data_IF_268568221327
#
_entry.id   IF_268568221327
#
_cell.length_a   1.000
_cell.length_b   1.000
_cell.length_c   1.000
_cell.angle_alpha   90.00
_cell.angle_beta   90.00
_cell.angle_gamma   90.00
#
_symmetry.space_group_name_H-M   'P 1'
#
loop_
_entity.id
_entity.type
_entity.pdbx_description
1 polymer ?
#
# COMPACT_ATOMS: atom_id res chain seq x y z
N UNK A 1 25.26 -17.38 -5.39
CA UNK A 1 24.12 -16.61 -5.11
C UNK A 1 23.68 -16.39 -3.46
N UNK A 2 24.13 -15.50 -3.22
CA UNK A 2 23.61 -15.06 -1.75
C UNK A 2 22.81 -13.48 -1.81
N UNK A 3 21.50 -14.13 -1.37
CA UNK A 3 20.71 -12.96 -0.92
C UNK A 3 20.86 -12.00 0.10
N UNK A 4 21.11 -10.80 0.67
CA UNK A 4 21.79 -10.31 1.73
C UNK A 4 20.44 -10.21 2.51
N UNK A 5 19.15 -10.70 2.29
CA UNK A 5 17.81 -10.64 3.36
C UNK A 5 17.92 -12.64 3.59
N UNK A 6 18.74 -12.88 4.68
CA UNK A 6 18.05 -14.06 5.15
C UNK A 6 17.87 -14.05 6.98
N UNK A 7 16.61 -14.37 7.13
CA UNK A 7 16.52 -14.37 8.10
C UNK A 7 15.86 -16.04 8.89
N UNK A 8 16.19 -16.31 9.82
CA UNK A 8 16.30 -17.18 10.58
C UNK A 8 16.27 -19.05 9.09
N UNK A 9 16.99 -18.52 8.46
CA UNK A 9 17.19 -19.59 7.33
C UNK A 9 16.66 -19.56 5.88
N UNK A 10 15.49 -18.63 6.30
CA UNK A 10 14.41 -18.32 5.37
C UNK A 10 14.76 -16.39 4.35
N UNK A 11 14.14 -16.38 3.33
CA UNK A 11 14.26 -15.87 2.32
C UNK A 11 13.32 -14.74 2.17
N UNK A 12 13.67 -13.77 3.13
CA UNK A 12 12.85 -12.68 3.42
C UNK A 12 12.41 -11.25 2.80
N UNK A 13 11.57 -11.06 2.06
CA UNK A 13 12.13 -9.33 1.43
C UNK A 13 10.61 -8.69 2.02
N UNK A 14 11.11 -7.72 3.55
CA UNK A 14 9.96 -6.85 3.48
C UNK A 14 10.11 -5.11 3.06
N UNK A 15 9.00 -4.75 2.29
CA UNK A 15 8.68 -3.84 2.11
C UNK A 15 8.62 -2.67 2.79
N UNK A 16 9.19 -1.17 2.53
CA UNK A 16 8.54 -0.40 3.48
C UNK A 16 7.14 -0.36 3.21
N UNK A 17 6.13 0.52 3.90
CA UNK A 17 4.56 0.49 4.39
C UNK A 17 4.48 1.11 3.28
N UNK A 18 3.65 0.99 2.23
CA UNK A 18 2.93 1.87 1.27
C UNK A 18 1.23 2.13 1.32
N UNK A 19 1.20 3.09 1.30
CA UNK A 19 -0.31 3.86 1.25
C UNK A 19 -1.22 3.02 0.18
N UNK A 20 -2.11 2.96 0.47
CA UNK A 20 -3.26 1.90 0.00
C UNK A 20 -3.67 2.76 -1.41
N UNK A 21 -3.73 2.39 -2.87
CA UNK A 21 -4.42 2.87 -3.62
C UNK A 21 -2.99 3.69 -4.42
N UNK A 22 -1.97 4.02 -3.73
CA UNK A 22 -0.53 4.92 -4.16
C UNK A 22 -0.36 4.82 -5.89
N UNK A 23 -1.04 5.57 -6.51
CA UNK A 23 -0.98 5.56 -7.79
C UNK A 23 0.31 5.28 -8.57
N UNK A 24 1.40 5.34 -8.37
CA UNK A 24 2.94 4.92 -8.51
C UNK A 24 3.69 4.43 -6.95
N UNK A 25 3.67 3.39 -7.05
CA UNK A 25 4.55 3.00 -5.93
C UNK A 25 5.59 2.85 -6.00
N UNK A 26 6.42 3.05 -5.25
CA UNK A 26 8.02 3.18 -5.79
C UNK A 26 8.69 1.96 -5.49
N UNK A 27 9.25 1.89 -6.69
CA UNK A 27 9.79 -0.29 -6.70
C UNK A 27 11.44 -0.24 -5.47
N UNK A 28 11.30 -1.34 -4.78
CA UNK A 28 12.20 -1.55 -4.07
C UNK A 28 13.27 -2.66 -4.25
N UNK A 29 14.18 -2.40 -4.10
CA UNK A 29 15.25 -3.41 -4.62
C UNK A 29 15.63 -4.51 -3.90
N UNK A 30 15.96 -5.84 -4.13
CA UNK A 30 16.18 -6.98 -3.71
C UNK A 30 17.61 -6.94 -3.76
N UNK A 31 18.24 -6.84 -3.06
CA UNK A 31 19.58 -7.17 -3.82
C UNK A 31 20.05 -8.47 -3.91
N UNK A 32 20.67 -9.16 -4.66
CA UNK A 32 21.21 -10.30 -4.75
C UNK A 32 23.05 -10.55 -5.44
N UNK A 33 23.87 -11.06 -5.26
CA UNK A 33 25.17 -11.32 -5.05
C UNK A 33 25.67 -12.08 -5.22
N UNK A 34 26.42 -12.35 -6.84
CA UNK A 34 27.32 -13.22 -7.58
C UNK A 34 28.73 -13.51 -7.15
N UNK A 35 29.08 -14.15 -6.16
CA UNK A 35 30.07 -14.76 -5.68
C UNK A 35 30.73 -15.75 -7.05
N UNK A 36 30.45 -15.85 -7.91
CA UNK A 36 31.04 -17.31 -8.74
C UNK A 36 31.74 -16.69 -9.68
N UNK A 37 32.99 -16.65 -10.59
CA UNK A 37 33.59 -16.17 -11.93
C UNK A 37 32.86 -16.60 -13.09
N UNK A 38 31.46 -17.06 -12.72
CA UNK A 38 30.79 -16.93 -14.45
C UNK A 38 29.47 -15.91 -14.14
N UNK A 39 28.79 -15.70 -15.24
CA UNK A 39 27.56 -15.03 -15.59
C UNK A 39 26.77 -16.25 -14.86
N UNK A 40 25.44 -15.47 -13.94
CA UNK A 40 24.40 -16.23 -13.69
C UNK A 40 22.61 -15.36 -14.09
N UNK A 41 22.54 -16.70 -14.58
CA UNK A 41 21.04 -16.36 -15.51
C UNK A 41 20.02 -16.37 -13.74
N UNK A 42 18.78 -15.48 -13.98
CA UNK A 42 18.39 -15.57 -12.84
C UNK A 42 16.21 -15.83 -13.51
N UNK A 43 15.76 -16.23 -13.34
CA UNK A 43 14.69 -16.20 -13.67
C UNK A 43 13.24 -16.14 -12.01
N UNK A 44 12.07 -15.07 -11.84
CA UNK A 44 11.89 -15.17 -10.87
C UNK A 44 10.15 -15.54 -11.59
N UNK A 45 9.49 -16.60 -10.72
CA UNK A 45 8.31 -17.34 -11.17
C UNK A 45 7.21 -16.95 -9.85
N UNK A 46 6.22 -17.19 -10.43
CA UNK A 46 4.61 -16.63 -9.04
C UNK A 46 4.17 -18.07 -9.55
N UNK A 47 4.73 -19.45 -8.85
CA UNK A 47 4.26 -20.31 -9.34
C UNK A 47 3.70 -21.18 -7.77
N UNK A 48 3.50 -19.88 -6.50
CA UNK A 48 3.60 -20.54 -5.54
C UNK A 48 1.68 -20.49 -4.95
N UNK A 49 1.00 -21.04 -3.70
CA UNK A 49 -0.02 -20.97 -3.67
C UNK A 49 -0.24 -20.08 -2.80
N UNK A 50 0.64 -18.81 -2.52
CA UNK A 50 0.04 -17.63 -1.83
C UNK A 50 1.00 -16.73 -2.89
N UNK A 51 0.13 -16.26 -4.16
CA UNK A 51 0.57 -15.70 -5.38
C UNK A 51 0.43 -14.69 -5.23
N UNK A 52 2.23 -13.80 -5.71
CA UNK A 52 2.42 -12.60 -5.89
C UNK A 52 1.38 -11.49 -6.62
N UNK A 53 0.81 -11.61 -6.96
CA UNK A 53 -0.18 -11.23 -8.40
C UNK A 53 -1.66 -11.14 -7.22
N UNK A 54 -2.35 -9.80 -7.14
CA UNK A 54 -2.42 -8.54 -7.87
C UNK A 54 -1.24 -7.64 -7.03
N UNK A 55 -0.50 -7.72 -6.23
CA UNK A 55 -0.06 -6.85 -4.87
C UNK A 55 1.01 -6.71 -5.00
N UNK A 56 2.26 -7.43 -5.28
CA UNK A 56 3.56 -7.94 -5.45
C UNK A 56 3.93 -8.08 -7.09
N UNK A 57 4.45 -7.07 -7.62
CA UNK A 57 5.31 -7.15 -9.48
C UNK A 57 6.36 -7.22 -9.31
N UNK A 58 7.57 -8.14 -10.05
CA UNK A 58 8.55 -7.40 -10.21
C UNK A 58 8.80 -7.05 -12.02
N UNK A 59 9.75 -6.47 -11.18
CA UNK A 59 9.84 -5.06 -13.00
C UNK A 59 10.66 -6.27 -14.09
N UNK A 60 11.53 -6.43 -13.79
CA UNK A 60 12.73 -7.40 -13.99
C UNK A 60 12.89 -8.94 -13.46
N UNK A 61 11.68 -9.68 -14.08
CA UNK A 61 11.96 -10.50 -13.97
C UNK A 61 12.70 -11.93 -14.51
N UNK A 62 13.40 -11.78 -15.51
CA UNK A 62 14.49 -12.43 -15.86
C UNK A 62 16.15 -11.35 -16.18
N UNK A 63 17.03 -12.09 -15.99
CA UNK A 63 18.24 -11.09 -16.11
C UNK A 63 19.31 -11.80 -15.76
N UNK A 64 20.50 -10.97 -15.96
CA UNK A 64 21.76 -11.83 -16.04
C UNK A 64 22.52 -10.98 -14.91
N UNK A 65 22.90 -11.79 -13.83
CA UNK A 65 24.53 -11.13 -12.89
C UNK A 65 25.65 -11.63 -13.12
N UNK A 66 26.49 -10.61 -13.10
CA UNK A 66 28.15 -10.83 -13.37
C UNK A 66 28.66 -11.17 -12.02
N UNK A 67 29.77 -11.78 -13.13
CA UNK A 67 30.94 -12.42 -11.90
C UNK A 67 30.84 -11.40 -10.79
N UNK A 68 31.46 -11.43 -9.76
CA UNK A 68 32.21 -10.83 -8.42
C UNK A 68 31.02 -9.58 -8.71
N UNK A 69 29.83 -9.75 -8.91
CA UNK A 69 28.69 -8.24 -8.80
C UNK A 69 27.53 -8.38 -7.80
N UNK A 70 27.21 -6.95 -7.78
CA UNK A 70 25.64 -7.31 -6.92
C UNK A 70 24.93 -6.36 -8.22
N UNK A 71 23.52 -7.11 -8.15
CA UNK A 71 22.47 -6.76 -9.08
C UNK A 71 21.24 -6.84 -8.29
N UNK A 72 19.91 -5.63 -8.68
CA UNK A 72 18.96 -5.72 -8.20
C UNK A 72 18.20 -6.57 -8.86
N UNK A 73 17.25 -6.99 -8.22
CA UNK A 73 15.85 -7.37 -9.19
C UNK A 73 14.76 -6.61 -7.91
N UNK A 74 14.31 -5.59 -9.14
CA UNK A 74 13.04 -4.67 -8.64
C UNK A 74 11.95 -5.40 -8.67
N UNK A 75 10.94 -4.85 -7.45
CA UNK A 75 9.72 -5.77 -6.58
C UNK A 75 8.55 -3.91 -6.64
N UNK A 76 7.29 -4.03 -7.25
CA UNK A 76 6.61 -2.87 -6.99
C UNK A 76 5.68 -3.67 -5.92
N UNK A 77 5.05 -3.10 -4.71
CA UNK A 77 4.54 -4.22 -3.80
C UNK A 77 3.12 -2.60 -3.67
N UNK A 78 1.83 -3.08 -4.40
CA UNK A 78 0.59 -1.82 -4.44
C UNK A 78 -0.61 -2.61 -4.07
N UNK A 79 -0.58 -2.28 -2.44
CA UNK A 79 -2.20 -2.81 -1.48
C UNK A 79 -2.92 -1.87 -1.78
N UNK A 80 -4.04 -3.06 -1.81
CA UNK A 80 -5.67 -2.28 -2.03
C UNK A 80 -6.56 -2.29 -0.76
N UNK A 81 -5.71 -2.92 0.43
CA UNK A 81 -6.41 -2.95 1.22
C UNK A 81 -5.55 -2.50 2.56
N UNK A 82 -5.71 -2.04 3.81
CA UNK A 82 -5.10 -1.67 5.72
C UNK A 82 -4.64 -3.31 6.10
N UNK A 83 -3.97 -4.07 5.79
CA UNK A 83 -3.12 -5.36 6.39
C UNK A 83 -2.12 -5.68 5.72
N UNK A 84 -1.71 -6.87 6.24
CA UNK A 84 -0.07 -7.37 6.11
C UNK A 84 -0.53 -8.21 4.58
N UNK A 85 0.31 -7.87 3.72
CA UNK A 85 0.47 -9.07 2.71
C UNK A 85 1.54 -10.21 2.62
N UNK A 86 1.32 -11.27 2.27
CA UNK A 86 2.51 -12.14 2.05
C UNK A 86 2.69 -13.21 0.70
N UNK A 87 3.23 -12.92 0.12
CA UNK A 87 3.39 -13.78 -1.30
C UNK A 87 4.70 -14.84 -1.36
N UNK A 88 4.59 -15.65 -2.04
CA UNK A 88 5.89 -16.52 -2.33
C UNK A 88 6.09 -16.60 -3.82
N UNK A 89 7.34 -16.10 -4.05
CA UNK A 89 8.13 -16.40 -5.50
C UNK A 89 9.51 -16.94 -5.55
N UNK A 90 9.50 -18.05 -6.70
CA UNK A 90 10.67 -18.51 -6.83
C UNK A 90 11.90 -18.04 -7.71
N UNK A 91 12.64 -17.87 -6.97
CA UNK A 91 13.97 -17.18 -7.54
C UNK A 91 14.77 -18.63 -8.30
N UNK A 92 14.74 -18.76 -9.25
CA UNK A 92 15.50 -19.68 -10.50
C UNK A 92 17.00 -19.18 -11.03
N UNK A 93 18.11 -20.15 -10.52
CA UNK A 93 19.16 -19.56 -10.92
C UNK A 93 19.71 -21.09 -11.19
N UNK A 94 20.39 -20.89 -12.76
CA UNK A 94 20.95 -22.18 -13.55
C UNK A 94 20.55 -23.50 -12.70
N UNK A 95 20.97 -23.89 -11.58
CA UNK A 95 20.82 -25.45 -10.92
C UNK A 95 20.35 -24.98 -9.61
N UNK A 96 19.81 -23.90 -9.06
CA UNK A 96 19.31 -23.70 -7.84
C UNK A 96 18.17 -23.07 -8.17
N UNK A 97 17.09 -23.25 -6.93
CA UNK A 97 15.73 -22.85 -6.56
C UNK A 97 15.57 -22.43 -5.20
N UNK A 98 15.29 -21.60 -4.96
CA UNK A 98 15.28 -20.58 -3.56
C UNK A 98 13.97 -19.80 -3.55
N UNK A 99 12.97 -19.91 -2.61
CA UNK A 99 11.80 -19.23 -2.08
C UNK A 99 12.23 -18.03 -1.78
N UNK A 100 11.62 -16.64 -1.68
CA UNK A 100 11.65 -15.49 -1.77
C UNK A 100 10.30 -15.48 -0.85
N UNK A 101 10.17 -15.08 0.51
CA UNK A 101 8.77 -14.47 0.74
C UNK A 101 8.84 -12.91 0.61
N UNK A 102 7.86 -12.47 0.20
CA UNK A 102 8.10 -10.93 -0.37
C UNK A 102 6.51 -10.73 1.20
N UNK A 103 7.11 -9.38 1.93
CA UNK A 103 5.99 -8.98 3.17
C UNK A 103 5.88 -7.54 2.94
N UNK A 104 4.69 -7.16 2.83
CA UNK A 104 4.27 -5.86 2.73
C UNK A 104 3.12 -5.33 3.54
N UNK A 105 3.03 -4.11 4.16
CA UNK A 105 1.73 -3.45 4.90
C UNK A 105 1.32 -2.67 3.96
N UNK A 106 0.09 -2.75 3.93
CA UNK A 106 -0.58 -1.29 3.48
C UNK A 106 -0.60 -0.15 4.58
N UNK A 107 -0.51 0.48 4.26
CA UNK A 107 -1.06 1.77 5.04
C UNK A 107 -2.05 3.05 4.87
N UNK A 108 -2.51 3.56 5.66
CA UNK A 108 -3.42 4.96 5.45
C UNK A 108 -2.73 5.89 6.08
N UNK A 109 -3.09 7.23 5.19
CA UNK A 109 -2.96 8.57 6.05
C UNK A 109 -3.65 8.50 7.20
N UNK A 110 -4.47 7.81 7.24
CA UNK A 110 -5.14 8.38 8.66
C UNK A 110 -4.64 7.40 10.40
N UNK A 111 -3.04 7.63 10.74
CA UNK A 111 -2.53 7.68 11.74
C UNK A 111 -2.52 8.81 12.74
N UNK A 112 -3.47 8.91 13.16
CA UNK A 112 -3.80 9.69 14.29
C UNK A 112 -5.00 8.94 15.16
N UNK A 113 -4.62 8.25 15.91
CA UNK A 113 -5.80 7.76 17.17
C UNK A 113 -5.83 8.69 17.59
N UNK A 114 -7.08 9.73 17.40
CA UNK A 114 -7.78 10.55 18.25
C UNK A 114 -8.24 9.50 19.32
N UNK A 115 -7.35 10.10 20.44
CA UNK A 115 -8.04 9.22 21.54
C UNK A 115 -8.53 10.85 22.00
N UNK A 116 -10.25 10.58 22.77
CA UNK A 116 -10.85 11.64 23.28
C UNK A 116 -9.98 11.89 24.29
N UNK A 117 -9.18 12.87 24.27
CA UNK A 117 -8.36 13.80 24.84
C UNK A 117 -9.59 14.53 25.41
N UNK A 118 -10.13 15.17 26.85
CA UNK A 118 -10.88 16.36 26.85
C UNK A 118 -10.21 17.85 26.27
N UNK A 119 -10.88 18.61 25.36
CA UNK A 119 -10.09 19.86 24.84
C UNK A 119 -10.14 20.11 23.82
N UNK A 120 -11.23 20.66 23.76
CA UNK A 120 -11.58 22.23 23.23
C UNK A 120 -11.18 21.73 21.33
N UNK A 121 -12.36 21.28 20.55
CA UNK A 121 -12.38 21.93 18.48
C UNK A 121 -12.24 23.31 18.48
N UNK A 122 -11.29 24.10 18.14
CA UNK A 122 -11.47 25.34 17.87
C UNK A 122 -11.38 25.09 16.45
N UNK A 123 -12.68 24.40 16.13
CA UNK A 123 -13.43 25.12 14.94
C UNK A 123 -14.30 25.92 15.13
N UNK A 124 -14.15 27.21 14.09
CA UNK A 124 -14.93 28.40 14.47
C UNK A 124 -16.28 27.77 14.46
N UNK A 125 -16.84 28.26 15.84
CA UNK A 125 -18.70 28.01 16.02
C UNK A 125 -19.19 28.79 15.03
N UNK A 126 -19.75 27.91 13.95
CA UNK A 126 -21.40 28.38 13.03
C UNK A 126 -22.22 27.97 13.85
N UNK A 127 -22.47 29.72 14.41
CA UNK A 127 -23.99 29.82 15.57
C UNK A 127 -24.83 29.20 14.26
N UNK A 128 -25.29 27.62 14.72
CA UNK A 128 -25.98 26.76 13.64
C UNK A 128 -27.20 26.40 15.23
N UNK A 129 -28.17 27.12 15.27
CA UNK A 129 -29.17 26.41 16.51
C UNK A 129 -29.79 25.27 15.57
N UNK A 130 -29.33 24.44 14.88
CA UNK A 130 -29.60 23.46 14.55
C UNK A 130 -28.95 22.06 15.38
N UNK A 131 -29.84 20.70 16.21
CA UNK A 131 -28.73 20.35 16.78
C UNK A 131 -28.09 19.19 16.14
N UNK A 132 -28.72 18.87 14.63
CA UNK A 132 -27.81 18.31 13.95
C UNK A 132 -27.30 19.29 12.89
N UNK A 133 -26.39 19.16 12.04
CA UNK A 133 -26.29 20.01 10.81
C UNK A 133 -24.47 19.56 10.45
N UNK A 134 -24.93 19.58 9.11
CA UNK A 134 -23.49 19.11 8.29
C UNK A 134 -22.48 20.51 8.24
N UNK A 135 -21.31 20.21 8.05
CA UNK A 135 -20.15 21.53 7.77
C UNK A 135 -20.38 22.17 6.60
N UNK A 136 -21.03 21.58 5.65
CA UNK A 136 -21.60 22.38 4.30
C UNK A 136 -22.60 21.56 3.90
N UNK A 137 -23.67 22.28 3.53
CA UNK A 137 -25.19 22.05 2.70
C UNK A 137 -24.81 20.95 1.24
N UNK A 138 -23.94 21.76 0.90
CA UNK A 138 -23.15 21.31 -0.68
C UNK A 138 -22.09 20.80 -0.81
N UNK A 139 -21.35 19.79 -1.71
CA UNK A 139 -20.53 19.53 -2.19
C UNK A 139 -20.44 20.20 -4.00
N UNK A 140 -19.39 21.19 -3.67
CA UNK A 140 -19.38 21.48 -5.77
C UNK A 140 -17.66 21.41 -6.27
N UNK A 141 -17.65 20.26 -7.05
CA UNK A 141 -16.76 19.73 -7.42
C UNK A 141 -16.35 21.00 -8.86
N UNK A 142 -15.54 21.37 -8.34
CA UNK A 142 -14.87 21.94 -9.49
C UNK A 142 -14.51 21.14 -10.58
N UNK A 143 -13.65 21.96 -11.67
CA UNK A 143 -13.64 21.26 -12.79
C UNK A 143 -12.30 20.55 -12.73
N UNK A 144 -11.82 19.13 -12.66
CA UNK A 144 -10.90 18.62 -12.43
C UNK A 144 -9.71 18.60 -13.15
N UNK A 145 -8.72 18.78 -13.59
CA UNK A 145 -7.44 18.32 -14.00
C UNK A 145 -7.54 16.47 -14.31
N UNK A 146 -7.38 16.01 -15.77
CA UNK A 146 -7.27 14.87 -16.14
C UNK A 146 -6.31 13.82 -15.36
N UNK A 147 -6.29 13.21 -14.55
CA UNK A 147 -5.54 11.95 -13.69
C UNK A 147 -4.98 12.86 -12.35
N UNK A 148 -6.51 13.90 -11.75
CA UNK A 148 -5.97 14.03 -10.57
C UNK A 148 -7.60 13.67 -9.74
N UNK A 149 -7.04 12.84 -8.46
CA UNK A 149 -7.97 12.76 -7.37
C UNK A 149 -8.12 14.26 -6.85
N UNK A 150 -9.61 14.47 -6.43
CA UNK A 150 -9.90 15.69 -5.06
C UNK A 150 -10.44 14.83 -4.52
N UNK A 151 -10.44 15.17 -2.99
CA UNK A 151 -10.78 14.28 -1.81
C UNK A 151 -11.46 15.75 -1.05
N UNK A 152 -12.65 15.24 -0.83
CA UNK A 152 -13.50 16.55 -0.26
C UNK A 152 -13.83 15.62 0.93
N UNK A 153 -13.72 16.33 2.63
CA UNK A 153 -14.12 16.05 3.69
C UNK A 153 -15.24 17.14 4.00
N UNK A 154 -16.03 16.57 4.46
CA UNK A 154 -17.21 17.49 5.57
C UNK A 154 -17.53 16.34 6.47
N UNK A 155 -18.05 17.07 7.69
CA UNK A 155 -18.30 17.06 9.21
C UNK A 155 -19.91 17.05 9.78
N UNK A 156 -20.25 15.45 10.21
CA UNK A 156 -21.42 15.60 10.61
C UNK A 156 -21.34 16.15 12.17
N UNK A 157 -22.11 17.10 12.57
CA UNK A 157 -21.89 17.46 13.96
C UNK A 157 -23.25 17.20 14.42
N UNK A 158 -23.49 16.27 16.08
CA UNK A 158 -24.56 16.45 16.96
C UNK A 158 -24.20 16.72 17.76
N UNK A 159 -24.89 17.59 17.94
CA UNK A 159 -24.85 18.27 19.36
C UNK A 159 -26.21 18.31 20.28
N UNK A 160 -26.77 17.18 20.03
CA UNK A 160 -28.24 16.37 20.64
C UNK A 160 -27.19 15.55 21.99
N UNK A 161 -27.94 15.40 22.83
CA UNK A 161 -27.93 14.04 23.79
C UNK A 161 -28.43 12.44 23.40
N UNK A 162 -28.47 12.58 21.84
CA UNK A 162 -29.00 11.34 21.25
C UNK A 162 -28.35 10.84 20.48
N UNK A 163 -28.61 9.41 20.49
CA UNK A 163 -27.68 8.82 18.93
C UNK A 163 -28.54 9.17 17.93
N UNK A 164 -27.75 9.07 16.57
CA UNK A 164 -27.98 9.77 15.67
C UNK A 164 -27.76 8.40 14.29
N UNK A 165 -28.79 7.73 13.38
CA UNK A 165 -28.38 7.43 12.44
C UNK A 165 -28.73 7.89 11.37
N UNK A 166 -27.77 7.30 10.47
CA UNK A 166 -28.08 8.33 8.80
C UNK A 166 -27.58 7.11 7.76
N UNK A 167 -28.68 7.31 7.02
CA UNK A 167 -28.41 6.89 5.56
C UNK A 167 -27.93 7.60 4.64
N UNK A 168 -27.58 6.91 3.15
CA UNK A 168 -27.30 7.97 2.42
C UNK A 168 -27.98 7.23 1.10
N UNK A 169 -28.55 8.19 1.05
CA UNK A 169 -29.56 7.93 -0.49
C UNK A 169 -28.91 8.54 -1.53
N UNK A 170 -29.54 8.21 -2.72
CA UNK A 170 -29.33 8.65 -4.16
C UNK A 170 -30.67 9.35 -4.70
N UNK A 171 -30.39 10.75 -4.70
CA UNK A 171 -31.84 11.48 -4.61
C UNK A 171 -32.68 11.08 -6.27
N UNK A 172 -33.13 10.70 -6.78
CA UNK A 172 -34.12 10.21 -7.83
C UNK A 172 -34.86 10.78 -7.99
N UNK A 173 -34.88 11.81 -9.10
CA UNK A 173 -35.99 12.70 -9.52
C UNK A 173 -37.10 11.24 -10.28
N UNK A 174 -38.34 11.45 -9.70
CA UNK A 174 -39.77 11.17 -10.10
C UNK A 174 -40.43 12.15 -11.32
#
# INVERSE_FOLDING_TARGET
FDPKYRINGHLEFNFIPIFIAHPNPPAQAFWVYNHKESNVNYFITDNSSTPAYPYFHCLNPSGIVHPKSVHPILFIFAPDKLCIFEAVVTLLSNNNKRQITLIGQGDSYTRTFISPGPGLSSFIPIQNDRMIFLSTESIILKPMFTCTNVKSMFCLYNNSDEDIMYEWKKYSFS
#
